data_IF_525282592653
#
_entry.id   IF_525282592653
#
_cell.length_a   1.000
_cell.length_b   1.000
_cell.length_c   1.000
_cell.angle_alpha   90.00
_cell.angle_beta   90.00
_cell.angle_gamma   90.00
#
_symmetry.space_group_name_H-M   'P 1'
#
loop_
_entity.id
_entity.type
_entity.pdbx_description
1 polymer ?
#
# COMPACT_ATOMS: atom_id res chain seq x y z
N UNK A 1 5.19 7.62 -7.72
CA UNK A 1 6.36 9.16 -8.10
C UNK A 1 5.45 10.10 -7.04
N UNK A 2 4.22 10.13 -6.83
CA UNK A 2 4.32 11.16 -5.96
C UNK A 2 4.76 10.79 -4.00
N UNK A 3 4.85 9.25 -4.12
CA UNK A 3 5.72 9.10 -3.23
C UNK A 3 7.12 9.31 -2.56
N UNK A 4 7.60 9.39 -4.14
CA UNK A 4 9.30 9.66 -3.93
C UNK A 4 9.56 11.13 -3.92
N UNK A 5 8.65 12.44 -4.27
CA UNK A 5 8.67 13.80 -3.77
C UNK A 5 8.26 13.82 -2.59
N UNK A 6 7.56 12.87 -2.02
CA UNK A 6 6.85 13.15 -0.60
C UNK A 6 7.79 13.20 0.51
N UNK A 7 8.63 12.03 -0.05
CA UNK A 7 9.90 11.23 0.60
C UNK A 7 11.07 12.62 0.46
N UNK A 8 11.52 13.14 -0.32
CA UNK A 8 12.39 14.02 -0.91
C UNK A 8 11.96 15.47 0.07
N UNK A 9 10.77 15.84 -0.03
CA UNK A 9 10.32 16.84 1.10
C UNK A 9 10.55 16.85 2.43
N UNK A 10 9.99 15.80 2.97
CA UNK A 10 10.50 15.08 4.19
C UNK A 10 11.89 14.70 4.27
N UNK A 11 12.95 14.70 3.61
CA UNK A 11 14.36 14.15 3.91
C UNK A 11 14.69 15.80 4.10
N UNK A 12 14.21 16.78 3.37
CA UNK A 12 14.78 18.17 3.46
C UNK A 12 13.97 19.05 4.89
N UNK A 13 13.26 18.54 4.95
CA UNK A 13 12.23 18.69 6.62
C UNK A 13 13.13 18.09 7.94
N UNK A 14 14.01 17.26 7.55
CA UNK A 14 15.13 16.59 8.74
C UNK A 14 14.00 15.93 9.58
N UNK A 15 13.08 15.15 9.33
CA UNK A 15 12.13 13.87 9.21
C UNK A 15 12.58 12.79 9.24
N UNK A 16 13.23 11.90 10.30
CA UNK A 16 13.58 10.71 9.93
C UNK A 16 12.63 9.38 9.90
N UNK A 17 11.28 9.60 9.75
CA UNK A 17 10.19 8.76 9.57
C UNK A 17 9.80 8.87 8.53
N UNK A 18 10.57 8.55 8.08
CA UNK A 18 10.14 8.38 6.48
C UNK A 18 9.70 7.26 5.79
N UNK A 19 10.19 6.38 6.80
CA UNK A 19 10.24 4.67 6.08
C UNK A 19 8.54 4.48 6.88
N UNK A 20 7.52 4.68 7.62
CA UNK A 20 6.48 4.10 7.90
C UNK A 20 5.27 4.76 7.20
N UNK A 21 5.55 6.28 7.05
CA UNK A 21 4.66 6.90 5.68
C UNK A 21 5.19 6.56 4.11
N UNK A 22 6.37 6.34 3.62
CA UNK A 22 6.34 5.85 2.33
C UNK A 22 5.35 4.67 1.97
N UNK A 23 5.84 3.99 3.12
CA UNK A 23 4.96 2.04 3.06
C UNK A 23 3.37 2.10 3.17
N UNK A 24 2.79 3.25 4.20
CA UNK A 24 1.38 4.09 4.41
C UNK A 24 0.96 3.92 2.87
N UNK A 25 1.17 5.15 2.06
CA UNK A 25 1.20 6.01 0.96
C UNK A 25 1.14 5.07 -0.17
N UNK A 26 2.21 3.99 -0.71
CA UNK A 26 2.22 3.48 -1.55
C UNK A 26 1.20 1.59 -1.13
N UNK A 27 0.57 1.59 -0.03
CA UNK A 27 -0.58 0.46 0.09
C UNK A 27 -1.53 0.71 -0.02
N UNK A 28 -2.17 2.52 0.21
CA UNK A 28 -3.24 2.68 0.24
C UNK A 28 -4.21 2.57 -1.29
N UNK A 29 -3.71 2.23 -2.14
CA UNK A 29 -4.46 1.37 -3.67
C UNK A 29 -5.04 0.11 -3.10
N UNK A 30 -4.45 -0.74 -1.85
CA UNK A 30 -4.55 -2.09 -1.83
C UNK A 30 -6.13 -2.03 -0.63
N UNK A 31 -6.47 -0.32 -0.04
CA UNK A 31 -7.44 0.14 0.91
C UNK A 31 -8.78 0.66 -0.17
N UNK A 32 -8.51 1.18 -1.18
CA UNK A 32 -9.89 0.83 -2.28
C UNK A 32 -10.16 -0.29 -3.35
N UNK A 33 -9.34 -1.20 -3.20
CA UNK A 33 -9.63 -2.61 -3.91
C UNK A 33 -10.55 -3.58 -2.41
N UNK A 34 -10.20 -3.09 -1.43
CA UNK A 34 -11.07 -3.96 -0.16
C UNK A 34 -12.08 -2.81 0.23
N UNK A 35 -12.75 -1.69 0.03
CA UNK A 35 -13.88 -0.70 -0.26
C UNK A 35 -14.66 -1.69 -1.23
N UNK A 36 -13.58 -2.00 -2.81
CA UNK A 36 -14.53 -1.92 -4.19
C UNK A 36 -14.85 -3.87 -3.92
N UNK A 37 -14.44 -4.64 -2.80
CA UNK A 37 -14.87 -6.07 -2.31
C UNK A 37 -15.91 -5.83 -1.66
N UNK A 38 -16.39 -5.03 -0.78
CA UNK A 38 -17.04 -4.70 0.27
C UNK A 38 -18.36 -4.33 -0.60
N UNK A 39 -18.29 -3.35 -1.32
CA UNK A 39 -19.33 -2.74 -2.19
C UNK A 39 -20.11 -4.05 -3.50
N UNK A 40 -19.00 -4.93 -3.39
CA UNK A 40 -18.97 -6.32 -4.63
C UNK A 40 -19.90 -7.24 -3.61
N UNK A 41 -19.97 -7.26 -2.62
CA UNK A 41 -20.23 -7.95 -1.74
C UNK A 41 -22.32 -7.28 -1.28
N UNK A 42 -22.29 -6.22 -1.41
CA UNK A 42 -23.11 -5.44 -0.56
C UNK A 42 -24.40 -5.34 -1.95
N UNK A 43 -23.81 -5.29 -3.60
CA UNK A 43 -24.66 -4.80 -4.40
C UNK A 43 -24.91 -6.31 -5.35
N UNK A 44 -23.89 -7.12 -5.31
CA UNK A 44 -23.86 -8.67 -6.31
C UNK A 44 -24.20 -9.96 -5.51
N UNK A 45 -23.63 -10.20 -4.60
CA UNK A 45 -23.75 -11.20 -3.68
C UNK A 45 -25.24 -11.09 -3.29
N UNK A 46 -26.25 -12.09 -3.63
CA UNK A 46 -27.66 -12.88 -3.88
C UNK A 46 -27.35 -14.25 -3.42
N UNK A 47 -26.03 -14.32 -2.50
CA UNK A 47 -26.01 -15.77 -2.24
C UNK A 47 -26.74 -16.17 -0.54
N UNK A 48 -27.40 -16.48 -0.87
CA UNK A 48 -28.48 -17.05 0.13
C UNK A 48 -27.79 -18.30 1.94
N UNK A 49 -26.18 -18.45 1.49
CA UNK A 49 -25.84 -19.24 2.18
C UNK A 49 -24.89 -18.56 3.45
N UNK A 50 -24.77 -18.63 4.10
CA UNK A 50 -24.03 -17.99 5.23
C UNK A 50 -22.03 -18.65 4.96
N UNK A 51 -22.26 -19.98 5.10
CA UNK A 51 -20.80 -20.58 4.66
C UNK A 51 -20.43 -19.73 3.85
N UNK A 52 -20.91 -19.37 2.45
CA UNK A 52 -20.10 -19.36 1.28
C UNK A 52 -19.56 -17.85 1.53
N UNK A 53 -20.52 -17.00 1.92
CA UNK A 53 -20.17 -15.65 2.51
C UNK A 53 -18.88 -15.57 3.53
N UNK A 54 -18.90 -16.76 4.41
CA UNK A 54 -17.53 -16.79 5.33
C UNK A 54 -16.60 -17.02 4.15
N UNK A 55 -16.41 -17.59 3.66
CA UNK A 55 -15.47 -18.09 2.32
C UNK A 55 -15.25 -16.86 1.68
N UNK A 56 -15.90 -16.61 0.89
CA UNK A 56 -15.66 -15.26 0.30
C UNK A 56 -14.99 -13.68 0.96
N UNK A 57 -15.36 -13.99 2.17
CA UNK A 57 -14.94 -12.71 3.01
C UNK A 57 -13.26 -13.00 3.35
N UNK A 58 -12.90 -14.67 3.57
CA UNK A 58 -12.31 -14.80 4.16
C UNK A 58 -10.82 -14.80 3.19
N UNK A 59 -11.20 -15.65 1.86
CA UNK A 59 -10.10 -15.36 0.57
C UNK A 59 -10.16 -13.55 0.20
N UNK A 60 -11.17 -13.25 0.10
CA UNK A 60 -11.12 -11.34 -0.22
C UNK A 60 -10.27 -10.72 0.55
N UNK A 61 -10.22 -11.10 2.26
CA UNK A 61 -9.11 -10.45 3.24
C UNK A 61 -7.60 -11.01 3.00
N UNK A 62 -7.62 -12.04 2.88
CA UNK A 62 -5.92 -12.85 2.15
C UNK A 62 -5.63 -12.01 0.92
N UNK A 63 -6.48 -12.08 0.29
CA UNK A 63 -6.21 -11.43 -1.17
C UNK A 63 -5.61 -10.18 -1.08
N UNK A 64 -6.40 -9.14 -0.31
CA UNK A 64 -5.63 -7.80 -0.09
C UNK A 64 -5.04 -7.63 0.61
N UNK A 65 -4.78 -8.03 2.20
CA UNK A 65 -3.54 -8.26 2.69
C UNK A 65 -2.24 -8.33 2.14
N UNK A 66 -2.30 -9.88 0.65
CA UNK A 66 -0.81 -9.74 -0.25
C UNK A 66 -0.33 -8.61 -1.08
N UNK A 67 -1.61 -8.16 -1.47
CA UNK A 67 -1.85 -7.29 -2.32
C UNK A 67 -1.16 -6.00 -1.39
N UNK A 68 -1.53 -5.43 -0.38
CA UNK A 68 -1.03 -4.35 0.48
C UNK A 68 0.19 -4.64 1.20
N UNK A 69 0.58 -5.57 1.52
CA UNK A 69 2.01 -6.10 1.36
C UNK A 69 2.94 -5.90 0.26
N UNK A 70 2.66 -6.48 -0.79
CA UNK A 70 3.30 -6.71 -1.97
C UNK A 70 3.34 -5.31 -2.84
N UNK A 71 2.16 -4.10 -2.69
CA UNK A 71 2.40 -2.91 -3.00
C UNK A 71 3.12 -2.06 -2.54
N UNK A 72 3.21 -2.29 -1.07
CA UNK A 72 3.68 -1.47 -0.07
C UNK A 72 5.02 -1.91 0.29
N UNK A 73 6.01 -3.30 0.06
CA UNK A 73 7.50 -3.50 -0.19
C UNK A 73 8.16 -2.70 -1.51
N UNK A 74 7.34 -2.89 -2.98
CA UNK A 74 7.49 -2.39 -3.72
C UNK A 74 7.73 -1.11 -3.50
N UNK A 75 6.82 -0.24 -2.99
CA UNK A 75 6.44 1.48 -2.95
C UNK A 75 7.73 1.67 -1.97
N UNK A 76 7.80 0.72 -0.31
CA UNK A 76 9.14 1.69 0.33
C UNK A 76 10.52 1.00 -0.43
N UNK A 77 10.77 -0.29 -1.50
CA UNK A 77 12.10 -0.31 -2.39
C UNK A 77 12.37 0.58 -3.03
N UNK A 78 11.43 1.34 -3.88
CA UNK A 78 11.64 2.08 -4.98
C UNK A 78 12.16 3.52 -3.97
N UNK A 79 11.39 4.22 -2.66
CA UNK A 79 11.69 5.19 -2.39
C UNK A 79 13.72 5.06 -1.73
N UNK A 80 14.03 3.70 -1.16
CA UNK A 80 15.12 3.59 -0.50
C UNK A 80 15.73 3.57 -1.67
N UNK A 81 15.93 3.27 -3.07
CA UNK A 81 17.07 3.43 -4.21
C UNK A 81 16.84 4.64 -4.53
N UNK A 82 15.74 5.32 -4.72
CA UNK A 82 15.81 7.17 -4.56
C UNK A 82 16.88 7.66 -3.65
N UNK A 83 16.72 7.56 -2.46
CA UNK A 83 17.43 7.92 -1.09
C UNK A 83 18.73 7.79 -1.59
N UNK A 84 19.40 6.51 -1.90
CA UNK A 84 20.65 5.84 -1.83
C UNK A 84 21.13 6.54 -3.18
N UNK A 85 20.94 6.49 -4.21
CA UNK A 85 20.83 7.94 -5.54
C UNK A 85 21.43 8.90 -5.22
N UNK A 86 20.41 9.69 -4.68
CA UNK A 86 20.95 10.92 -4.22
C UNK A 86 21.69 11.26 -3.31
N UNK A 87 22.16 10.50 -2.17
CA UNK A 87 23.27 10.55 -1.15
C UNK A 87 24.42 10.17 -2.00
N UNK A 88 24.20 9.31 -3.07
CA UNK A 88 25.90 8.85 -3.81
C UNK A 88 26.11 9.68 -4.92
N UNK A 89 25.43 11.18 -5.35
CA UNK A 89 25.70 12.28 -6.14
C UNK A 89 25.84 13.64 -5.29
N UNK A 90 25.50 13.26 -3.97
CA UNK A 90 25.87 14.46 -2.91
C UNK A 90 27.01 14.35 -2.64
N UNK A 91 28.33 14.09 -2.91
CA UNK A 91 29.76 14.18 -2.72
C UNK A 91 29.94 15.44 -2.19
N UNK A 92 30.05 15.18 -0.82
CA UNK A 92 31.22 15.94 0.20
C UNK A 92 32.45 15.62 0.18
#
# INVERSE_FOLDING_TARGET
EATVLLCYFHLCAEDYRWWWRAFFTSSFTAVYLFIYAVHYFFSKLQITGFASSILYFGYTMVIVLIFFLFTGTIGFFSCFWFITKIYSVVKV
#
